data_IF_535501038114
#
_entry.id   IF_535501038114
#
_cell.length_a   1.000
_cell.length_b   1.000
_cell.length_c   1.000
_cell.angle_alpha   90.00
_cell.angle_beta   90.00
_cell.angle_gamma   90.00
#
_symmetry.space_group_name_H-M   'P 1'
#
loop_
_entity.id
_entity.type
_entity.pdbx_description
1 polymer ?
#
# COMPACT_ATOMS: atom_id res chain seq x y z
N UNK A 1 -6.90 5.87 -37.46
CA UNK A 1 -7.91 4.92 -37.30
C UNK A 1 -8.06 4.34 -36.32
N UNK A 2 -7.64 5.09 -34.97
CA UNK A 2 -6.93 5.02 -33.62
C UNK A 2 -8.79 4.66 -32.35
N UNK A 3 -9.31 5.67 -33.38
CA UNK A 3 -10.95 5.47 -32.24
C UNK A 3 -11.90 4.09 -32.31
N UNK A 4 -11.41 3.59 -32.97
CA UNK A 4 -12.32 2.24 -33.16
C UNK A 4 -12.30 1.14 -31.82
N UNK A 5 -11.31 0.66 -31.33
CA UNK A 5 -10.65 0.15 -30.21
C UNK A 5 -11.53 0.37 -28.93
N UNK A 6 -11.50 1.67 -28.50
CA UNK A 6 -11.49 2.44 -27.26
C UNK A 6 -13.01 2.08 -27.25
N UNK A 7 -14.05 2.25 -28.05
CA UNK A 7 -15.71 2.06 -28.14
C UNK A 7 -16.16 0.44 -27.28
N UNK A 8 -15.93 -0.55 -27.54
CA UNK A 8 -15.80 -1.58 -27.42
C UNK A 8 -15.85 -1.79 -25.57
N UNK A 9 -14.31 -1.62 -25.38
CA UNK A 9 -13.87 -1.56 -24.04
C UNK A 9 -14.62 -0.46 -22.94
N UNK A 10 -14.64 0.31 -23.56
CA UNK A 10 -15.57 1.90 -22.65
C UNK A 10 -16.84 1.25 -22.81
N UNK A 11 -17.75 0.83 -23.84
CA UNK A 11 -18.92 -0.36 -23.46
C UNK A 11 -18.99 -1.23 -22.42
N UNK A 12 -18.22 -2.02 -22.44
CA UNK A 12 -17.75 -3.07 -21.20
C UNK A 12 -17.67 -2.35 -20.32
N UNK A 13 -16.81 -1.37 -19.63
CA UNK A 13 -16.50 -0.63 -18.87
C UNK A 13 -17.84 -0.25 -18.15
N UNK A 14 -19.10 0.60 -18.94
CA UNK A 14 -19.91 1.16 -18.33
C UNK A 14 -21.02 -0.20 -18.29
N UNK A 15 -20.97 -1.82 -18.83
CA UNK A 15 -21.68 -2.50 -18.23
C UNK A 15 -21.36 -3.17 -17.16
N UNK A 16 -20.00 -2.98 -16.80
CA UNK A 16 -19.74 -2.97 -15.14
C UNK A 16 -20.01 -2.29 -14.47
N UNK A 17 -20.11 -1.10 -14.69
CA UNK A 17 -20.17 -0.03 -13.44
C UNK A 17 -22.02 -0.02 -13.59
N UNK A 18 -22.79 0.13 -14.27
CA UNK A 18 -24.24 -0.24 -14.55
C UNK A 18 -24.69 -1.99 -13.60
N UNK A 19 -23.90 -2.61 -13.69
CA UNK A 19 -24.26 -3.93 -12.96
C UNK A 19 -23.69 -3.69 -11.61
N UNK A 20 -22.88 -3.09 -11.30
CA UNK A 20 -22.46 -2.45 -10.16
C UNK A 20 -23.46 -1.88 -9.38
N UNK A 21 -23.83 -0.62 -10.24
CA UNK A 21 -24.88 0.07 -9.39
C UNK A 21 -26.21 -0.38 -8.93
N UNK A 22 -26.86 -1.27 -10.15
CA UNK A 22 -27.85 -2.25 -9.63
C UNK A 22 -27.53 -3.38 -8.29
N UNK A 23 -26.57 -3.90 -8.54
CA UNK A 23 -26.08 -4.43 -7.36
C UNK A 23 -26.09 -3.63 -6.29
N UNK A 24 -25.74 -2.45 -5.55
CA UNK A 24 -25.59 -1.96 -4.81
C UNK A 24 -26.96 -1.40 -5.05
N UNK A 25 -27.74 -1.05 -5.43
CA UNK A 25 -29.02 -0.44 -5.25
C UNK A 25 -30.53 -1.67 -5.14
N UNK A 26 -30.21 -2.94 -5.12
CA UNK A 26 -30.55 -3.58 -4.90
C UNK A 26 -30.20 -4.77 -3.59
N UNK A 27 -29.20 -4.38 -3.05
CA UNK A 27 -28.40 -5.12 -2.24
C UNK A 27 -28.33 -6.41 -2.50
N UNK A 28 -27.72 -7.16 -3.73
CA UNK A 28 -27.73 -8.05 -4.23
C UNK A 28 -26.36 -8.70 -3.82
N UNK A 29 -26.70 -10.36 -3.20
CA UNK A 29 -25.49 -11.03 -2.75
C UNK A 29 -24.79 -11.21 -3.74
N UNK A 30 -23.17 -11.80 -3.41
CA UNK A 30 -22.42 -12.67 -4.76
C UNK A 30 -23.04 -13.76 -5.34
N UNK A 31 -23.79 -14.57 -5.03
CA UNK A 31 -24.58 -15.18 -5.69
C UNK A 31 -25.72 -14.79 -6.47
N UNK A 32 -26.27 -13.61 -6.49
CA UNK A 32 -27.19 -13.03 -7.43
C UNK A 32 -26.87 -12.02 -8.27
N UNK A 33 -25.69 -11.75 -7.90
CA UNK A 33 -24.50 -11.09 -8.69
C UNK A 33 -24.06 -12.25 -9.56
N UNK A 34 -23.47 -13.02 -9.41
CA UNK A 34 -23.56 -13.98 -10.56
C UNK A 34 -24.48 -14.97 -11.39
N UNK A 35 -25.45 -14.70 -10.87
CA UNK A 35 -26.74 -14.85 -11.77
C UNK A 35 -27.04 -14.06 -13.08
N UNK A 36 -26.84 -12.79 -12.08
CA UNK A 36 -26.93 -11.58 -13.08
C UNK A 36 -25.70 -11.81 -14.27
N UNK A 37 -24.76 -11.73 -13.67
CA UNK A 37 -23.81 -11.99 -14.55
C UNK A 37 -23.99 -12.80 -15.84
N UNK A 38 -24.27 -14.37 -15.46
CA UNK A 38 -24.68 -15.35 -15.96
C UNK A 38 -25.83 -15.10 -17.51
N UNK A 39 -26.87 -14.40 -17.02
CA UNK A 39 -27.72 -13.68 -17.77
C UNK A 39 -27.33 -12.60 -18.65
N UNK A 40 -26.73 -11.57 -18.39
CA UNK A 40 -26.15 -10.45 -19.04
C UNK A 40 -24.87 -10.65 -19.78
N UNK A 41 -24.19 -11.82 -19.48
CA UNK A 41 -23.15 -12.35 -20.40
C UNK A 41 -23.10 -13.59 -20.64
N UNK A 42 -24.59 -14.41 -20.88
CA UNK A 42 -24.73 -15.86 -21.54
C UNK A 42 -23.52 -16.15 -22.58
N UNK A 43 -23.28 -15.36 -23.44
CA UNK A 43 -22.12 -16.17 -24.51
C UNK A 43 -20.68 -15.89 -24.09
N UNK A 44 -20.39 -15.64 -22.63
CA UNK A 44 -19.26 -15.42 -21.98
C UNK A 44 -19.01 -16.76 -21.96
N UNK A 45 -17.25 -17.23 -22.29
CA UNK A 45 -16.78 -18.39 -21.26
C UNK A 45 -16.44 -18.15 -19.59
N UNK A 46 -16.73 -19.17 -19.10
CA UNK A 46 -16.40 -19.18 -17.46
C UNK A 46 -15.59 -18.64 -16.77
N UNK A 47 -14.38 -19.00 -17.31
CA UNK A 47 -13.11 -17.47 -16.19
C UNK A 47 -13.41 -16.45 -17.18
N UNK A 48 -14.12 -16.08 -17.98
CA UNK A 48 -14.37 -14.46 -18.20
C UNK A 48 -15.32 -13.54 -17.56
N UNK A 49 -16.49 -14.80 -17.46
CA UNK A 49 -17.25 -14.31 -15.55
C UNK A 49 -16.60 -13.83 -14.68
N UNK A 50 -15.80 -14.97 -14.19
CA UNK A 50 -15.38 -14.85 -13.23
C UNK A 50 -14.52 -13.39 -13.15
N UNK A 51 -13.63 -13.10 -14.22
CA UNK A 51 -13.24 -12.05 -13.94
C UNK A 51 -14.38 -10.54 -14.18
N UNK A 52 -15.60 -10.66 -14.98
CA UNK A 52 -16.57 -9.93 -14.58
C UNK A 52 -17.11 -9.70 -13.13
N UNK A 53 -17.06 -10.90 -12.38
CA UNK A 53 -17.48 -11.09 -10.89
C UNK A 53 -16.30 -9.88 -10.42
N UNK A 54 -15.02 -10.23 -10.62
CA UNK A 54 -14.24 -9.26 -9.54
C UNK A 54 -14.09 -7.84 -9.76
N UNK A 55 -14.35 -7.64 -11.39
CA UNK A 55 -14.63 -6.18 -11.85
C UNK A 55 -15.87 -5.70 -11.19
N UNK A 56 -17.04 -6.37 -11.13
CA UNK A 56 -18.26 -5.87 -10.07
C UNK A 56 -18.15 -5.25 -8.97
N UNK A 57 -17.65 -6.39 -8.50
CA UNK A 57 -17.12 -6.03 -7.08
C UNK A 57 -16.42 -5.02 -6.40
N UNK A 58 -15.31 -4.37 -7.13
CA UNK A 58 -14.55 -4.27 -7.30
C UNK A 58 -15.12 -2.25 -8.12
N UNK A 59 -16.44 -2.52 -9.05
CA UNK A 59 -16.83 -1.21 -8.94
C UNK A 59 -17.96 -1.32 -8.10
N UNK A 60 -18.42 -1.94 -7.50
CA UNK A 60 -19.85 -1.74 -6.12
C UNK A 60 -18.38 -1.18 -5.28
N UNK A 61 -17.90 -1.79 -4.93
CA UNK A 61 -16.57 -1.26 -3.72
C UNK A 61 -16.46 0.23 -3.99
N UNK A 62 -16.19 0.71 -5.57
CA UNK A 62 -15.82 1.92 -5.83
C UNK A 62 -16.74 3.04 -5.18
N UNK A 63 -17.93 2.68 -6.17
CA UNK A 63 -19.10 3.40 -5.91
C UNK A 63 -19.24 3.67 -4.17
N UNK A 64 -19.64 2.92 -3.18
CA UNK A 64 -19.80 2.66 -2.02
C UNK A 64 -19.08 3.46 -1.25
N UNK A 65 -17.31 3.26 -1.66
CA UNK A 65 -16.20 4.09 -1.89
C UNK A 65 -16.31 5.67 -1.65
N UNK A 66 -17.17 6.04 -2.58
CA UNK A 66 -17.21 7.58 -3.24
C UNK A 66 -18.23 7.99 -2.39
N UNK A 67 -19.34 7.44 -2.01
CA UNK A 67 -20.51 7.84 -1.42
C UNK A 67 -20.54 7.64 0.29
N UNK A 68 -19.68 6.71 0.62
CA UNK A 68 -19.46 6.37 2.28
C UNK A 68 -18.38 7.77 2.75
N UNK A 69 -17.65 8.77 1.59
CA UNK A 69 -17.22 9.85 2.08
C UNK A 69 -18.31 10.74 2.96
N UNK A 70 -17.87 11.10 4.14
CA UNK A 70 -19.24 12.35 4.56
C UNK A 70 -17.71 13.25 4.31
N UNK A 71 -18.98 14.03 2.67
CA UNK A 71 -18.18 15.27 2.47
C UNK A 71 -18.90 16.49 3.51
N UNK A 72 -19.76 15.75 4.38
CA UNK A 72 -20.78 16.83 5.10
C UNK A 72 -20.32 17.21 6.56
N UNK A 73 -18.88 16.49 6.90
CA UNK A 73 -18.58 16.61 8.16
C UNK A 73 -16.99 17.38 8.31
N UNK A 74 -17.13 17.88 7.69
CA UNK A 74 -15.69 19.21 7.23
C UNK A 74 -15.51 20.03 8.14
N UNK A 75 -15.69 19.70 9.44
CA UNK A 75 -15.10 20.58 10.79
C UNK A 75 -13.46 19.39 10.59
N UNK A 76 -12.48 19.36 9.93
CA UNK A 76 -11.72 20.66 10.38
C UNK A 76 -10.92 21.11 8.58
N UNK A 77 -11.13 21.94 8.65
CA UNK A 77 -10.24 23.09 7.46
C UNK A 77 -9.56 23.61 8.90
N UNK A 78 -8.66 23.40 9.62
CA UNK A 78 -8.06 24.12 10.45
C UNK A 78 -6.60 24.10 9.29
N UNK A 79 -6.27 24.98 8.79
CA UNK A 79 -4.97 25.70 8.36
C UNK A 79 -4.35 24.51 9.06
N UNK A 80 -3.38 23.24 8.40
CA UNK A 80 -2.12 22.55 8.57
C UNK A 80 -1.32 23.41 8.97
N UNK A 81 -1.05 23.56 9.76
CA UNK A 81 0.60 23.88 10.73
C UNK A 81 0.92 23.53 11.92
N UNK A 82 2.20 23.04 11.59
CA UNK A 82 3.17 22.46 13.18
C UNK A 82 2.61 21.32 13.50
N UNK A 83 1.91 21.04 13.77
CA UNK A 83 1.47 19.64 15.07
C UNK A 83 2.16 18.50 13.56
N UNK A 84 1.85 18.61 12.43
CA UNK A 84 1.35 17.11 12.01
C UNK A 84 3.31 17.03 11.26
N UNK A 85 4.31 18.14 11.50
CA UNK A 85 5.43 17.54 10.71
C UNK A 85 6.63 16.76 11.78
N UNK A 86 6.51 16.38 13.17
CA UNK A 86 6.80 16.20 14.30
C UNK A 86 6.51 14.80 14.11
N UNK A 87 5.38 14.29 13.76
CA UNK A 87 4.28 13.39 13.64
C UNK A 87 5.17 12.57 12.36
N UNK A 88 5.64 13.70 11.14
CA UNK A 88 6.01 12.46 10.07
C UNK A 88 7.67 12.22 10.42
N UNK A 89 8.32 13.04 11.10
CA UNK A 89 9.71 13.06 10.88
C UNK A 89 10.03 11.78 11.75
N UNK A 90 9.12 11.73 12.66
CA UNK A 90 9.24 10.58 13.52
C UNK A 90 8.97 8.85 13.20
N UNK A 91 8.00 8.86 11.56
CA UNK A 91 8.23 8.04 11.32
C UNK A 91 9.27 7.04 10.87
N UNK A 92 9.43 5.77 10.69
CA UNK A 92 10.67 4.78 10.73
C UNK A 92 11.08 5.58 8.94
N UNK A 93 9.84 5.48 8.33
CA UNK A 93 10.31 5.99 6.46
C UNK A 93 10.58 7.09 6.56
N UNK A 94 10.56 8.00 7.05
CA UNK A 94 11.37 9.88 7.20
C UNK A 94 12.43 9.26 7.86
N UNK A 95 13.09 8.92 8.49
CA UNK A 95 14.27 8.85 9.17
C UNK A 95 15.10 8.11 8.18
N UNK A 96 14.72 6.85 7.50
CA UNK A 96 15.25 5.77 6.63
C UNK A 96 15.39 6.85 5.34
N UNK A 97 14.75 7.40 5.12
CA UNK A 97 14.42 8.08 3.68
C UNK A 97 15.77 9.36 3.52
N UNK A 98 15.54 10.06 4.75
CA UNK A 98 16.33 11.30 4.98
C UNK A 98 18.20 10.50 5.56
N UNK A 99 18.45 9.57 5.81
CA UNK A 99 19.70 9.01 6.27
C UNK A 99 19.82 8.60 4.68
N UNK A 100 19.74 8.00 4.44
CA UNK A 100 19.48 7.35 2.53
C UNK A 100 20.50 9.47 1.92
N UNK A 101 18.86 9.81 1.77
CA UNK A 101 19.39 11.07 1.09
C UNK A 101 20.77 11.65 1.43
N UNK A 102 20.54 11.99 2.68
CA UNK A 102 22.16 12.56 3.17
C UNK A 102 23.41 12.14 2.78
N UNK A 103 23.21 10.68 2.66
CA UNK A 103 24.94 9.89 2.33
C UNK A 103 24.96 9.97 1.00
N UNK A 104 23.77 9.70 0.05
CA UNK A 104 23.65 10.51 -1.50
C UNK A 104 24.54 11.39 -1.59
N UNK A 105 23.70 12.49 -1.00
CA UNK A 105 24.10 14.15 -1.19
C UNK A 105 25.73 14.15 -0.76
N UNK A 106 26.14 13.79 0.69
CA UNK A 106 27.75 13.94 0.96
C UNK A 106 28.92 13.05 0.37
N UNK A 107 28.27 11.95 -0.17
CA UNK A 107 29.46 11.23 -1.16
C UNK A 107 29.19 11.02 -3.02
N UNK A 108 28.60 12.03 -3.44
CA UNK A 108 27.41 12.18 -4.79
C UNK A 108 27.45 10.80 -5.22
N UNK A 109 26.60 9.69 -4.76
CA UNK A 109 26.44 8.71 -4.94
C UNK A 109 24.87 8.78 -5.56
N UNK A 110 24.86 8.60 -6.63
CA UNK A 110 23.57 8.08 -7.49
C UNK A 110 23.21 7.33 -8.43
N UNK A 111 21.93 6.85 -7.68
CA UNK A 111 21.47 5.29 -8.31
C UNK A 111 21.71 5.17 -10.06
N UNK A 112 22.44 4.80 -10.63
CA UNK A 112 22.13 4.34 -12.08
C UNK A 112 20.88 3.99 -12.73
N UNK A 113 20.45 3.88 -13.69
CA UNK A 113 19.22 3.45 -14.67
C UNK A 113 19.48 1.95 -14.53
N UNK A 114 18.45 1.10 -13.84
CA UNK A 114 18.24 -0.52 -13.55
C UNK A 114 19.15 -0.71 -12.68
N UNK A 115 20.12 -0.03 -11.93
CA UNK A 115 21.33 -1.27 -11.03
C UNK A 115 20.58 -0.72 -9.32
N UNK A 116 20.98 -1.46 -8.61
CA UNK A 116 21.19 -1.11 -7.35
C UNK A 116 22.07 -0.01 -6.97
N UNK A 117 22.32 0.85 -6.02
CA UNK A 117 23.84 1.16 -5.57
C UNK A 117 24.58 0.39 -4.89
N UNK A 118 25.93 0.59 -4.98
CA UNK A 118 26.84 -0.66 -4.54
C UNK A 118 26.67 -0.92 -3.02
N UNK A 119 27.09 -2.11 -2.91
CA UNK A 119 26.62 -2.51 -1.54
C UNK A 119 27.19 -1.54 -0.03
N UNK A 120 28.45 -1.21 -0.10
CA UNK A 120 29.03 -0.44 0.58
C UNK A 120 28.38 0.70 0.73
N UNK A 121 26.78 1.35 -0.16
CA UNK A 121 26.84 2.35 0.13
C UNK A 121 25.56 1.78 1.15
N UNK A 122 24.99 0.71 1.13
CA UNK A 122 24.16 0.32 1.83
C UNK A 122 24.67 0.09 3.34
N UNK A 123 25.62 -0.61 3.49
CA UNK A 123 26.54 -0.68 4.57
C UNK A 123 26.89 0.61 5.29
N UNK A 124 27.01 1.16 4.69
CA UNK A 124 27.15 3.10 5.40
C UNK A 124 25.96 3.34 5.99
N UNK A 125 24.99 2.67 5.18
CA UNK A 125 23.61 3.43 5.62
C UNK A 125 23.09 2.81 7.10
N UNK A 126 23.52 1.73 6.99
CA UNK A 126 23.24 0.40 8.30
C UNK A 126 23.99 1.05 9.68
N UNK A 127 25.07 1.33 9.08
CA UNK A 127 25.85 1.40 10.17
C UNK A 127 25.67 2.85 11.18
N UNK A 128 25.36 4.08 9.84
CA UNK A 128 24.93 5.16 10.63
C UNK A 128 23.24 4.69 11.21
N UNK A 129 22.77 3.89 10.41
CA UNK A 129 20.98 3.54 11.56
C UNK A 129 21.30 3.39 12.44
N UNK A 130 21.80 2.09 13.03
CA UNK A 130 22.29 1.38 13.68
C UNK A 130 23.03 2.15 14.94
N UNK A 131 23.67 3.00 14.87
CA UNK A 131 24.71 3.81 15.97
C UNK A 131 23.44 5.13 16.38
N UNK A 132 22.68 5.34 15.43
CA UNK A 132 21.65 6.02 16.20
C UNK A 132 20.04 5.41 16.35
N UNK A 133 18.92 6.07 15.41
CA UNK A 133 17.53 5.59 15.70
C UNK A 133 17.13 4.51 15.86
N UNK A 134 18.09 3.61 14.73
CA UNK A 134 17.83 1.98 14.78
C UNK A 134 18.87 1.43 15.37
N UNK A 135 19.31 1.58 16.96
CA UNK A 135 20.23 0.70 17.18
C UNK A 135 19.60 -0.20 18.06
N UNK A 136 18.62 -1.11 17.72
CA UNK A 136 17.62 -2.12 18.14
C UNK A 136 17.25 -3.16 16.94
N UNK A 137 17.81 -2.73 15.80
CA UNK A 137 17.13 -3.62 14.65
C UNK A 137 18.09 -4.29 14.44
N UNK A 138 17.60 -5.31 13.51
CA UNK A 138 18.59 -6.06 13.36
C UNK A 138 19.37 -6.00 11.30
N UNK A 139 20.68 -6.08 11.63
CA UNK A 139 20.93 -5.22 10.31
C UNK A 139 20.81 -5.72 9.19
N UNK A 140 20.42 -7.13 8.93
CA UNK A 140 20.15 -7.68 7.59
C UNK A 140 18.78 -7.15 7.05
N UNK A 141 17.72 -7.50 8.13
CA UNK A 141 17.05 -6.49 7.89
C UNK A 141 16.76 -5.27 7.20
N UNK A 142 17.48 -4.18 7.98
CA UNK A 142 17.96 -2.96 8.00
C UNK A 142 18.38 -2.87 6.37
N UNK A 143 19.28 -3.69 5.76
CA UNK A 143 19.77 -3.62 4.47
C UNK A 143 18.49 -3.58 3.39
N UNK A 144 17.44 -4.52 3.73
CA UNK A 144 16.46 -4.72 2.77
C UNK A 144 15.42 -3.62 3.16
N UNK A 145 15.39 -2.67 4.18
CA UNK A 145 14.86 -1.53 4.26
C UNK A 145 15.57 -0.29 3.32
N UNK A 146 16.67 0.11 3.20
CA UNK A 146 17.43 0.62 3.04
C UNK A 146 17.38 0.20 1.27
N UNK A 147 17.23 -0.79 0.82
CA UNK A 147 17.30 -0.95 -0.42
C UNK A 147 15.69 -0.63 -0.99
N UNK A 148 14.89 -0.99 -0.29
CA UNK A 148 13.62 -0.59 -0.46
C UNK A 148 12.91 0.55 -0.81
N UNK A 149 13.55 1.47 0.22
CA UNK A 149 13.28 2.93 0.32
C UNK A 149 14.39 3.75 -0.90
N UNK A 150 15.24 3.35 -1.49
CA UNK A 150 15.97 3.76 -2.36
C UNK A 150 15.09 3.40 -3.68
N UNK A 151 14.48 2.51 -3.72
CA UNK A 151 13.68 1.75 -5.00
C UNK A 151 12.52 2.61 -4.50
N UNK A 152 11.92 3.16 -3.50
CA UNK A 152 11.13 4.27 -3.66
C UNK A 152 11.08 5.54 -3.24
N UNK A 153 12.25 6.05 -3.51
CA UNK A 153 13.51 7.33 -3.61
C UNK A 153 12.99 7.62 -4.99
N UNK A 154 13.60 6.75 -6.16
CA UNK A 154 13.70 6.83 -7.63
C UNK A 154 11.84 6.65 -8.09
N UNK A 155 11.06 5.62 -7.41
CA UNK A 155 10.39 5.65 -8.56
C UNK A 155 9.18 7.39 -7.61
N UNK A 156 9.34 8.04 -6.36
CA UNK A 156 8.79 9.01 -6.32
C UNK A 156 9.14 10.17 -6.91
N UNK A 157 10.20 10.00 -7.85
CA UNK A 157 11.27 11.16 -8.75
C UNK A 157 12.31 11.84 -7.65
N UNK A 158 12.60 11.51 -6.36
CA UNK A 158 13.11 12.46 -5.82
C UNK A 158 14.70 12.42 -6.18
N UNK A 159 15.05 11.30 -6.37
CA UNK A 159 16.29 11.47 -6.86
C UNK A 159 16.44 10.21 -8.38
N UNK A 160 17.61 10.80 -8.79
CA UNK A 160 17.70 10.70 -10.31
C UNK A 160 19.25 10.18 -10.45
N UNK A 161 19.91 9.99 -11.74
CA UNK A 161 20.81 9.35 -11.95
C UNK A 161 22.40 10.60 -11.27
N UNK A 162 21.67 11.69 -10.92
CA UNK A 162 22.73 12.86 -11.31
C UNK A 162 22.58 13.40 -10.03
N UNK A 163 21.26 13.74 -9.13
CA UNK A 163 21.15 14.30 -8.59
C UNK A 163 19.80 13.82 -7.19
N UNK A 164 19.73 14.63 -6.32
CA UNK A 164 18.66 14.43 -4.98
C UNK A 164 17.84 15.14 -5.10
N UNK A 165 16.74 15.77 -4.70
CA UNK A 165 15.96 16.87 -4.89
C UNK A 165 16.00 17.53 -3.49
N UNK A 166 15.91 18.82 -3.66
CA UNK A 166 15.47 19.65 -2.46
C UNK A 166 14.35 19.58 -1.82
N UNK A 167 13.74 18.99 -0.80
CA UNK A 167 12.62 18.35 -0.48
C UNK A 167 11.86 19.00 0.71
N UNK A 168 10.69 19.27 1.20
CA UNK A 168 10.48 19.27 2.97
C UNK A 168 10.25 17.91 2.96
N UNK A 169 10.44 17.90 4.88
CA UNK A 169 9.32 16.71 5.16
C UNK A 169 8.46 15.95 4.91
N UNK A 170 7.62 16.96 5.14
CA UNK A 170 6.21 16.73 4.53
C UNK A 170 6.03 16.20 2.90
N UNK A 171 6.22 16.78 1.96
CA UNK A 171 6.62 16.03 0.42
C UNK A 171 7.16 15.23 0.77
N UNK A 172 8.34 15.14 1.12
CA UNK A 172 8.88 13.60 0.78
C UNK A 172 8.67 12.89 1.80
N UNK A 173 7.36 12.68 2.41
CA UNK A 173 6.43 11.72 3.35
C UNK A 173 5.62 11.20 2.19
N UNK A 174 5.31 12.55 1.70
CA UNK A 174 4.06 12.32 0.79
C UNK A 174 4.05 11.80 -0.52
N UNK A 175 5.51 11.99 -1.23
CA UNK A 175 5.97 11.42 -2.25
C UNK A 175 6.53 10.07 -2.40
N UNK A 176 7.03 9.76 -0.81
CA UNK A 176 7.44 8.19 -0.84
C UNK A 176 6.34 7.68 -0.34
N UNK A 177 5.17 7.26 0.38
CA UNK A 177 4.18 7.21 0.88
C UNK A 177 3.65 6.66 -1.29
N UNK A 178 3.20 8.15 -1.33
CA UNK A 178 2.39 7.71 -3.11
C UNK A 178 3.30 6.58 -3.93
N UNK A 179 4.24 6.61 -3.91
CA UNK A 179 5.80 6.21 -4.56
C UNK A 179 5.25 4.58 -3.88
N UNK A 180 5.39 4.20 -2.95
CA UNK A 180 5.31 2.95 -2.21
C UNK A 180 3.82 1.96 -2.66
N UNK A 181 2.74 3.17 -2.51
CA UNK A 181 1.59 2.73 -2.63
C UNK A 181 0.84 2.06 -4.14
N UNK A 182 1.39 3.63 -4.83
CA UNK A 182 1.11 3.36 -6.50
C UNK A 182 2.16 3.44 -7.09
N UNK A 183 2.76 3.32 -7.41
CA UNK A 183 4.08 4.05 -7.95
C UNK A 183 5.17 2.53 -8.40
N UNK A 184 5.37 1.53 -7.50
CA UNK A 184 6.13 0.43 -6.77
C UNK A 184 5.82 -0.16 -7.67
N UNK A 185 6.72 -1.02 -8.35
CA UNK A 185 6.56 -2.81 -8.41
C UNK A 185 6.63 -3.59 -7.51
N UNK A 186 5.62 -3.98 -6.77
CA UNK A 186 6.15 -4.76 -4.81
C UNK A 186 6.80 -6.13 -5.41
N UNK A 187 6.65 -6.50 -6.64
CA UNK A 187 7.48 -7.69 -6.77
C UNK A 187 9.08 -7.16 -6.64
N UNK A 188 9.09 -6.16 -7.46
CA UNK A 188 10.77 -5.48 -6.85
C UNK A 188 11.38 -5.58 -5.10
N UNK A 189 10.03 -4.59 -4.26
CA UNK A 189 10.20 -4.03 -3.50
C UNK A 189 10.35 -5.57 -2.57
N UNK A 190 9.43 -6.98 -2.49
CA UNK A 190 9.04 -8.14 -2.40
C UNK A 190 9.36 -8.86 -3.20
N UNK A 191 10.54 -9.36 -3.60
CA UNK A 191 11.30 -10.38 -4.46
C UNK A 191 10.93 -11.84 -3.39
N UNK A 192 10.33 -11.94 -2.75
CA UNK A 192 10.64 -13.57 -1.85
C UNK A 192 8.79 -13.61 -2.07
N UNK A 193 7.88 -12.57 -2.29
CA UNK A 193 6.71 -12.90 -2.73
C UNK A 193 6.21 -13.28 -4.14
N UNK A 194 7.12 -13.22 -4.63
CA UNK A 194 6.75 -13.53 -6.52
C UNK A 194 5.55 -12.97 -7.10
N UNK A 195 4.89 -13.67 -7.32
CA UNK A 195 3.28 -12.93 -8.27
C UNK A 195 2.65 -12.55 -7.05
N UNK A 196 2.37 -13.30 -5.58
CA UNK A 196 1.33 -12.52 -4.61
C UNK A 196 1.81 -11.39 -4.65
N UNK A 197 2.76 -10.47 -4.60
CA UNK A 197 3.58 -9.04 -4.20
C UNK A 197 2.32 -8.35 -5.14
N UNK A 198 2.36 -8.67 -6.72
CA UNK A 198 1.71 -7.75 -7.57
C UNK A 198 0.36 -7.96 -7.31
N UNK A 199 -0.32 -9.61 -6.68
CA UNK A 199 -2.06 -9.46 -6.34
C UNK A 199 -2.34 -8.66 -5.41
N UNK A 200 -0.96 -8.79 -4.04
CA UNK A 200 -1.56 -8.07 -3.28
C UNK A 200 -1.39 -6.58 -3.71
N UNK A 201 -0.95 -5.94 -4.32
CA UNK A 201 -0.85 -4.80 -4.52
C UNK A 201 -1.75 -4.68 -5.44
N UNK A 202 -2.35 -4.97 -6.11
CA UNK A 202 -3.92 -4.94 -6.74
C UNK A 202 -5.20 -4.64 -5.88
N UNK A 203 -4.92 -5.33 -4.89
CA UNK A 203 -6.15 -5.67 -3.76
C UNK A 203 -5.73 -4.72 -2.92
N UNK A 204 -4.67 -3.99 -2.63
CA UNK A 204 -3.95 -3.12 -0.89
C UNK A 204 -4.96 -1.86 -0.52
N UNK A 205 -5.85 -1.68 -1.58
CA UNK A 205 -7.07 -0.71 -0.90
C UNK A 205 -7.68 -1.36 0.00
N UNK A 206 -8.21 -2.99 -0.46
CA UNK A 206 -9.24 -3.45 0.66
C UNK A 206 -8.47 -4.37 1.88
N UNK A 207 -7.11 -4.43 1.76
CA UNK A 207 -6.53 -4.61 2.79
C UNK A 207 -6.15 -3.29 3.49
N UNK A 208 -5.99 -2.00 3.39
CA UNK A 208 -5.94 -1.05 3.97
C UNK A 208 -7.37 -0.48 4.69
N UNK A 209 -8.40 -1.07 4.14
CA UNK A 209 -10.02 -0.70 4.60
C UNK A 209 -9.93 -1.89 5.76
N UNK A 210 -10.01 -3.04 5.61
CA UNK A 210 -10.07 -4.38 6.74
C UNK A 210 -9.06 -3.18 7.63
N UNK A 211 -7.66 -2.62 7.56
CA UNK A 211 -7.11 -2.49 8.89
C UNK A 211 -7.59 -0.89 9.38
N UNK A 212 -7.89 0.05 8.54
CA UNK A 212 -8.82 0.75 8.71
C UNK A 212 -10.00 0.93 9.88
N UNK A 213 -11.02 -0.38 9.11
CA UNK A 213 -12.20 -0.82 9.92
C UNK A 213 -11.76 -1.12 11.38
N UNK A 214 -10.86 -0.99 11.90
CA UNK A 214 -10.23 -1.94 13.20
C UNK A 214 -9.76 -0.80 14.22
N UNK A 215 -11.16 -0.83 14.93
CA UNK A 215 -11.24 0.20 16.08
C UNK A 215 -10.79 -0.33 17.48
N UNK A 216 -9.95 -1.62 17.32
CA UNK A 216 -9.21 -1.93 18.43
C UNK A 216 -8.13 -2.96 18.14
N UNK A 217 -6.98 -3.26 18.89
CA UNK A 217 -6.05 -3.94 19.30
C UNK A 217 -6.65 -4.96 18.23
N UNK A 218 -6.05 -5.79 17.02
CA UNK A 218 -6.11 -6.98 16.16
C UNK A 218 -4.87 -7.82 15.80
N UNK A 219 -5.30 -9.19 15.59
CA UNK A 219 -4.48 -10.02 15.73
C UNK A 219 -4.23 -9.82 13.98
N UNK A 220 -2.81 -9.67 13.50
CA UNK A 220 -2.90 -9.81 12.18
C UNK A 220 -2.59 -10.73 11.76
N UNK A 221 -2.64 -12.09 11.86
CA UNK A 221 -3.44 -13.34 11.34
C UNK A 221 -4.74 -13.10 11.24
N UNK A 222 -5.68 -12.65 11.87
CA UNK A 222 -7.33 -12.66 11.72
C UNK A 222 -7.02 -11.46 10.21
N UNK A 223 -6.46 -10.37 10.43
CA UNK A 223 -6.42 -9.16 9.26
C UNK A 223 -6.00 -10.08 8.07
N UNK A 224 -4.90 -11.03 8.12
CA UNK A 224 -4.45 -11.31 6.69
C UNK A 224 -5.36 -12.71 6.27
N UNK A 225 -6.15 -13.43 6.91
CA UNK A 225 -7.13 -14.56 6.83
C UNK A 225 -8.44 -13.69 6.28
N UNK A 226 -8.69 -13.00 7.06
CA UNK A 226 -9.87 -12.23 6.73
C UNK A 226 -9.79 -11.72 4.74
N UNK A 227 -8.33 -10.92 4.79
CA UNK A 227 -8.01 -10.47 3.17
C UNK A 227 -7.95 -11.53 2.20
N UNK A 228 -6.80 -12.43 2.67
CA UNK A 228 -6.74 -13.56 1.74
C UNK A 228 -8.57 -14.16 1.34
N UNK A 229 -9.16 -14.68 2.52
CA UNK A 229 -10.62 -15.03 2.31
C UNK A 229 -11.23 -14.13 1.24
N UNK A 230 -11.73 -12.81 1.27
CA UNK A 230 -12.02 -12.07 0.12
C UNK A 230 -11.43 -11.86 -0.95
N UNK A 231 -10.24 -11.81 -1.14
CA UNK A 231 -9.42 -11.66 -2.46
C UNK A 231 -8.98 -13.28 -3.15
N UNK A 232 -8.92 -14.24 -2.52
CA UNK A 232 -8.77 -15.63 -2.80
C UNK A 232 -6.87 -15.12 -3.49
N UNK A 233 -6.57 -14.61 -3.17
CA UNK A 233 -4.60 -14.30 -3.34
C UNK A 233 -4.21 -15.69 -2.87
N UNK A 234 -4.17 -15.90 -1.56
CA UNK A 234 -3.63 -17.38 -1.25
C UNK A 234 -5.01 -17.94 0.02
N UNK A 235 -4.07 -19.19 0.07
CA UNK A 235 -5.23 -19.82 1.32
C UNK A 235 -5.02 -18.77 2.63
N UNK A 236 -6.30 -18.98 3.00
CA UNK A 236 -6.42 -17.84 4.21
C UNK A 236 -5.46 -18.85 5.64
N UNK A 237 -5.04 -19.49 5.36
CA UNK A 237 -4.31 -20.28 6.13
C UNK A 237 -2.94 -20.82 5.81
N UNK A 238 -2.44 -20.12 5.05
CA UNK A 238 -0.91 -20.28 4.49
C UNK A 238 -0.48 -19.35 5.06
N UNK A 239 0.79 -19.53 6.23
CA UNK A 239 1.45 -19.16 7.00
C UNK A 239 2.79 -18.10 6.20
N UNK A 240 3.07 -18.86 4.98
CA UNK A 240 4.15 -18.02 3.66
C UNK A 240 3.53 -16.83 3.53
N UNK A 241 2.28 -17.00 2.99
CA UNK A 241 1.11 -15.80 2.54
C UNK A 241 0.96 -14.67 3.53
N UNK A 242 0.74 -15.20 4.82
CA UNK A 242 0.55 -14.64 5.96
C UNK A 242 1.57 -13.59 6.84
N UNK A 243 3.40 -14.24 6.63
CA UNK A 243 4.08 -13.99 7.01
C UNK A 243 4.84 -13.19 5.79
N UNK A 244 4.59 -12.95 4.58
CA UNK A 244 4.69 -12.02 3.61
C UNK A 244 3.72 -10.91 3.65
N UNK A 245 2.63 -11.41 3.83
CA UNK A 245 1.78 -9.66 4.04
C UNK A 245 2.51 -9.03 5.20
N UNK A 246 2.93 -9.65 6.90
CA UNK A 246 3.32 -8.96 7.31
C UNK A 246 5.04 -8.25 7.22
N UNK A 247 5.41 -9.12 7.32
CA UNK A 247 7.36 -8.89 6.64
C UNK A 247 6.98 -7.35 5.44
N UNK A 248 6.10 -7.06 4.42
CA UNK A 248 6.47 -6.53 3.36
C UNK A 248 4.89 -5.39 3.32
N UNK A 249 3.42 -5.40 2.94
CA UNK A 249 2.76 -4.47 3.13
C UNK A 249 2.77 -3.41 4.51
N UNK A 250 2.38 -4.66 5.47
CA UNK A 250 1.97 -4.24 6.96
C UNK A 250 3.49 -3.78 7.90
N UNK A 251 4.33 -3.88 7.71
CA UNK A 251 5.86 -3.45 7.69
C UNK A 251 5.82 -2.20 7.45
N UNK A 252 5.52 -2.01 6.27
CA UNK A 252 5.97 -0.78 5.61
C UNK A 252 4.92 0.29 6.10
N UNK A 253 3.54 0.26 6.50
CA UNK A 253 2.25 0.21 6.80
C UNK A 253 2.77 1.04 8.18
N UNK A 254 3.57 0.03 8.95
CA UNK A 254 4.12 0.62 10.53
C UNK A 254 5.33 1.81 10.40
N UNK A 255 5.74 1.78 9.13
CA UNK A 255 7.06 2.51 8.84
C UNK A 255 6.43 4.10 8.50
N UNK A 256 5.39 4.35 7.87
CA UNK A 256 4.66 5.33 7.55
C UNK A 256 3.64 5.84 8.92
N UNK A 257 3.92 4.96 10.02
CA UNK A 257 3.17 5.44 10.98
C UNK A 257 1.45 5.53 10.96
N UNK A 258 1.28 4.31 10.09
CA UNK A 258 -0.23 4.48 10.22
C UNK A 258 -0.58 3.25 11.19
N UNK A 259 0.20 2.29 11.32
CA UNK A 259 -0.41 1.49 12.29
C UNK A 259 0.73 0.98 13.20
N UNK A 260 0.73 0.58 14.47
CA UNK A 260 1.94 -0.29 15.31
C UNK A 260 1.66 -1.56 15.80
N UNK A 261 2.51 -1.96 16.07
CA UNK A 261 2.51 -3.23 16.05
C UNK A 261 2.73 -3.45 17.78
N UNK A 262 1.63 -3.81 18.53
CA UNK A 262 1.51 -3.87 20.04
C UNK A 262 1.92 -4.78 20.56
N UNK A 263 2.88 -4.63 21.35
CA UNK A 263 4.13 -5.44 22.27
C UNK A 263 3.53 -6.08 23.41
N UNK A 264 2.91 -7.54 22.71
CA UNK A 264 2.48 -8.68 23.73
C UNK A 264 3.59 -9.58 23.75
N UNK A 265 3.21 -10.24 24.99
CA UNK A 265 4.17 -11.32 25.79
C UNK A 265 4.55 -12.19 24.32
N UNK A 266 5.84 -12.59 24.26
CA UNK A 266 6.60 -13.66 23.02
C UNK A 266 5.64 -15.13 22.94
N UNK A 267 4.34 -15.27 23.89
CA UNK A 267 3.66 -16.41 23.62
C UNK A 267 2.33 -15.80 22.83
N UNK A 268 2.31 -14.89 23.08
CA UNK A 268 0.95 -14.19 21.88
C UNK A 268 1.07 -13.68 20.89
N UNK A 269 -0.17 -13.66 20.08
CA UNK A 269 0.05 -13.28 18.88
C UNK A 269 0.38 -12.34 18.57
N UNK A 270 1.21 -12.00 17.15
CA UNK A 270 1.14 -10.62 16.55
C UNK A 270 -0.06 -9.94 16.39
N UNK A 271 0.11 -8.53 16.94
CA UNK A 271 -1.41 -7.64 17.37
C UNK A 271 -0.76 -6.40 16.69
N UNK A 272 -1.75 -5.78 16.07
CA UNK A 272 -1.27 -4.24 15.42
C UNK A 272 -2.25 -3.54 16.19
N UNK A 273 -2.26 -2.22 15.96
CA UNK A 273 -3.26 -0.94 16.00
C UNK A 273 -3.29 -0.08 15.04
N UNK A 274 -4.22 0.56 14.61
CA UNK A 274 -4.10 1.98 14.62
C UNK A 274 -3.31 2.52 15.50
N UNK A 275 -2.53 4.04 14.79
CA UNK A 275 -1.86 5.33 15.48
C UNK A 275 -2.76 6.07 15.54
N UNK A 276 -2.71 7.03 16.56
CA UNK A 276 -3.72 8.53 16.80
C UNK A 276 -3.84 9.07 15.80
N UNK A 277 -2.59 9.01 14.73
CA UNK A 277 -2.02 9.85 13.75
C UNK A 277 -3.03 9.48 12.51
N UNK A 278 -3.02 7.65 12.19
CA UNK A 278 -3.78 7.03 11.04
C UNK A 278 -4.30 7.76 10.12
N UNK A 279 -5.67 8.10 10.78
CA UNK A 279 -6.48 9.03 9.92
C UNK A 279 -6.05 10.01 9.18
N UNK A 280 -5.10 11.21 9.94
CA UNK A 280 -4.61 12.09 9.18
C UNK A 280 -3.58 11.82 8.39
N UNK A 281 -2.67 11.01 8.89
CA UNK A 281 -1.91 10.33 7.20
C UNK A 281 -1.90 9.83 6.37
N UNK A 282 -3.34 9.41 6.54
CA UNK A 282 -4.06 8.26 5.52
C UNK A 282 -4.53 9.58 4.71
N UNK A 283 -5.22 11.09 5.57
CA UNK A 283 -5.64 11.91 4.22
C UNK A 283 -4.99 12.90 3.83
N UNK A 284 -3.64 13.12 4.25
CA UNK A 284 -2.44 13.60 3.86
C UNK A 284 -1.82 12.79 2.18
N UNK A 285 -2.31 12.27 2.20
CA UNK A 285 -1.68 10.88 0.96
C UNK A 285 -3.45 11.25 -0.06
N UNK A 286 -3.96 11.85 0.27
CA UNK A 286 -5.52 11.32 -0.34
C UNK A 286 -5.62 13.32 -1.31
N UNK A 287 -4.77 14.36 -1.10
CA UNK A 287 -4.32 15.30 -1.34
C UNK A 287 -3.67 15.55 -2.66
#
# INVERSE_FOLDING_TARGET
MKHSADVPSHRFRSTINNLALYALENELTNDLIAREIEKRFATKKTGKKDKIMKDVLQSCYRLVWDSTLPFENSIIIKEVKDEHTQIIEATTAITLAQCIIQIMKHFDVYPEKNKPLPQNFYSLCVDMLLDGPFAHYDPDLLVIYCKQTVIMLKAAGITNEHSVDTINTGELYRRLFLAFWNKCNWKNLFPSGGYISNDIKNNRQLLLDIILSSNKPVQLDSIARTYFELTGIANPYDLFAISLLDFSVITWLSFFGIIEYVHTAADMPVTIALTRSAYNLVHLISQ
#
